data_IF_544192543003
#
_entry.id   IF_544192543003
#
_cell.length_a   1.000
_cell.length_b   1.000
_cell.length_c   1.000
_cell.angle_alpha   90.00
_cell.angle_beta   90.00
_cell.angle_gamma   90.00
#
_symmetry.space_group_name_H-M   'P 1'
#
loop_
_entity.id
_entity.type
_entity.pdbx_description
1 polymer ?
#
# COMPACT_ATOMS: atom_id res chain seq x y z
N UNK A 1 57.54 -42.09 -37.79
CA UNK A 1 58.38 -42.71 -37.11
C UNK A 1 57.83 -42.30 -35.44
N UNK A 2 58.02 -43.10 -34.44
CA UNK A 2 58.46 -43.33 -33.49
C UNK A 2 57.49 -42.95 -32.32
N UNK A 3 56.23 -43.03 -31.81
CA UNK A 3 56.22 -43.93 -30.41
C UNK A 3 56.61 -42.99 -29.23
N UNK A 4 56.09 -42.66 -28.03
CA UNK A 4 56.43 -43.35 -26.97
C UNK A 4 55.20 -42.92 -26.01
N UNK A 5 54.69 -44.05 -24.98
CA UNK A 5 53.82 -44.28 -24.31
C UNK A 5 54.23 -44.26 -22.62
N UNK A 6 53.46 -43.47 -21.62
CA UNK A 6 53.58 -44.15 -20.34
C UNK A 6 52.36 -43.40 -19.76
N UNK A 7 51.31 -44.60 -19.47
CA UNK A 7 51.28 -45.20 -17.84
C UNK A 7 50.95 -44.16 -16.32
N UNK A 8 49.51 -44.09 -16.64
CA UNK A 8 48.91 -44.90 -15.85
C UNK A 8 49.07 -44.21 -13.80
N UNK A 9 48.09 -43.77 -13.44
CA UNK A 9 48.13 -43.89 -11.51
C UNK A 9 46.24 -44.22 -11.42
N UNK A 10 46.14 -45.22 -11.50
CA UNK A 10 44.50 -44.87 -10.51
C UNK A 10 45.01 -44.30 -8.96
N UNK A 11 43.82 -43.70 -8.59
CA UNK A 11 43.65 -43.38 -7.27
C UNK A 11 42.04 -43.82 -7.15
N UNK A 12 41.19 -44.74 -7.00
CA UNK A 12 40.00 -45.11 -5.81
C UNK A 12 40.48 -44.04 -4.64
N UNK A 13 39.17 -44.04 -4.51
CA UNK A 13 38.47 -43.22 -3.29
C UNK A 13 37.30 -42.12 -3.23
N UNK A 14 36.54 -42.79 -2.28
CA UNK A 14 35.34 -42.73 -1.89
C UNK A 14 34.38 -41.62 -2.50
N UNK A 15 33.22 -41.63 -3.35
CA UNK A 15 32.01 -41.80 -2.69
C UNK A 15 31.66 -41.15 -1.45
N UNK A 16 31.09 -39.56 -1.53
CA UNK A 16 30.65 -38.94 -0.71
C UNK A 16 29.52 -38.72 -0.91
N UNK A 17 28.25 -39.36 -0.41
CA UNK A 17 26.70 -39.46 -0.27
C UNK A 17 26.41 -38.57 0.79
N UNK A 18 26.00 -37.31 -0.23
CA UNK A 18 25.65 -36.22 0.72
C UNK A 18 23.87 -36.08 0.24
N UNK A 19 22.96 -37.17 0.93
CA UNK A 19 22.16 -37.71 0.66
C UNK A 19 20.98 -36.06 1.30
N UNK A 20 20.00 -35.65 0.16
CA UNK A 20 19.25 -34.91 0.13
C UNK A 20 18.15 -35.55 1.91
N UNK A 21 17.89 -34.42 3.38
CA UNK A 21 17.03 -34.29 3.55
C UNK A 21 16.92 -32.82 4.51
N UNK A 22 15.44 -32.46 4.28
CA UNK A 22 15.37 -31.58 5.67
C UNK A 22 14.92 -29.91 4.63
N UNK A 23 14.01 -29.54 3.82
CA UNK A 23 13.80 -28.24 3.05
C UNK A 23 12.17 -29.06 3.51
N UNK A 24 11.61 -29.39 4.06
CA UNK A 24 10.00 -29.11 4.77
C UNK A 24 9.64 -28.30 5.90
N UNK A 25 10.60 -27.61 6.14
CA UNK A 25 10.01 -26.34 7.15
C UNK A 25 8.47 -25.92 6.72
N UNK A 26 7.22 -26.48 7.40
CA UNK A 26 5.78 -25.98 6.49
C UNK A 26 5.57 -24.74 6.54
N UNK A 27 4.96 -24.76 5.05
CA UNK A 27 3.72 -23.83 4.80
C UNK A 27 2.58 -24.26 5.40
N UNK A 28 2.20 -24.37 6.91
CA UNK A 28 1.02 -25.07 7.54
C UNK A 28 -0.38 -24.43 6.69
N UNK A 29 -1.35 -25.50 5.67
CA UNK A 29 -2.01 -25.42 5.13
C UNK A 29 -3.10 -23.64 6.14
N UNK A 30 -3.06 -23.18 5.43
CA UNK A 30 -4.24 -22.13 6.33
C UNK A 30 -6.09 -22.99 6.11
N UNK A 31 -6.20 -23.59 7.39
CA UNK A 31 -7.45 -23.77 7.77
C UNK A 31 -8.30 -22.78 7.85
N UNK A 32 -9.32 -22.04 6.66
CA UNK A 32 -10.51 -21.24 7.12
C UNK A 32 -10.96 -21.07 8.31
N UNK A 33 -10.24 -20.41 9.09
CA UNK A 33 -11.14 -20.27 10.62
C UNK A 33 -12.96 -20.27 9.99
N UNK A 34 -13.66 -21.14 10.98
CA UNK A 34 -14.96 -21.00 10.80
C UNK A 34 -15.81 -19.64 10.90
N UNK A 35 -16.59 -18.83 10.31
CA UNK A 35 -17.19 -17.64 9.79
C UNK A 35 -18.06 -17.47 11.33
N UNK A 36 -17.45 -16.48 12.35
CA UNK A 36 -17.69 -16.42 13.58
C UNK A 36 -18.82 -15.88 13.63
N UNK A 37 -20.36 -16.51 13.84
CA UNK A 37 -21.91 -16.08 13.75
C UNK A 37 -21.62 -14.59 14.62
N UNK A 38 -22.37 -13.84 14.23
CA UNK A 38 -22.21 -12.20 14.55
C UNK A 38 -22.77 -12.10 15.94
N UNK A 39 -21.56 -12.01 17.13
CA UNK A 39 -21.96 -11.63 18.32
C UNK A 39 -21.88 -9.81 18.14
N UNK A 40 -23.01 -9.45 19.27
CA UNK A 40 -23.62 -8.74 19.42
C UNK A 40 -23.05 -7.79 19.04
N UNK A 41 -23.19 -6.84 17.76
CA UNK A 41 -22.51 -5.85 17.32
C UNK A 41 -22.39 -4.73 17.74
N UNK A 42 -23.50 -4.13 18.55
CA UNK A 42 -23.99 -3.20 19.43
C UNK A 42 -22.60 -2.20 20.43
N UNK A 43 -22.08 -2.93 20.92
CA UNK A 43 -21.17 -2.89 22.37
C UNK A 43 -19.91 -2.67 21.97
N UNK A 44 -19.31 -3.27 21.40
CA UNK A 44 -17.67 -2.91 20.95
C UNK A 44 -17.34 -1.88 19.92
N UNK A 45 -18.27 -0.90 19.62
CA UNK A 45 -17.90 -0.06 18.02
C UNK A 45 -17.08 1.10 19.03
N UNK A 46 -17.55 1.44 20.50
CA UNK A 46 -16.96 2.61 21.08
C UNK A 46 -16.15 2.64 21.88
N UNK A 47 -15.32 1.40 22.08
CA UNK A 47 -14.08 1.14 22.50
C UNK A 47 -12.60 1.17 22.19
N UNK A 48 -12.19 1.38 20.99
CA UNK A 48 -11.15 1.65 20.80
C UNK A 48 -10.87 2.48 19.30
N UNK A 49 -11.61 3.66 19.53
CA UNK A 49 -11.41 4.95 18.60
C UNK A 49 -10.09 5.44 18.78
N UNK A 50 -9.12 4.77 18.99
CA UNK A 50 -7.59 4.43 19.18
C UNK A 50 -6.94 5.77 18.53
N UNK A 51 -6.88 7.05 19.02
CA UNK A 51 -6.36 8.18 18.80
C UNK A 51 -4.92 8.21 17.22
N UNK A 52 -6.01 7.89 16.55
CA UNK A 52 -5.60 8.70 15.26
C UNK A 52 -6.56 9.60 14.56
N UNK A 53 -6.67 10.73 15.35
CA UNK A 53 -7.21 11.96 14.86
C UNK A 53 -5.88 13.00 13.66
N UNK A 54 -5.68 11.70 12.59
CA UNK A 54 -5.84 12.60 11.35
C UNK A 54 -6.40 13.41 11.32
N UNK A 55 -6.69 14.96 11.17
CA UNK A 55 -7.41 15.78 10.96
C UNK A 55 -7.68 15.54 9.51
N UNK A 56 -9.32 15.47 9.51
CA UNK A 56 -9.50 15.60 7.56
C UNK A 56 -9.94 16.83 7.19
N UNK A 57 -9.62 16.98 6.37
CA UNK A 57 -8.77 16.45 5.04
C UNK A 57 -7.28 16.77 5.47
N UNK A 58 -6.59 15.79 5.18
CA UNK A 58 -4.77 15.56 5.51
C UNK A 58 -4.75 16.35 4.05
N UNK A 59 -5.11 16.97 3.25
CA UNK A 59 -4.11 17.86 2.53
C UNK A 59 -5.61 18.33 1.19
N UNK A 60 -5.45 19.80 1.26
CA UNK A 60 -6.13 20.39 0.44
C UNK A 60 -6.18 20.31 -1.18
N UNK A 61 -6.67 20.60 -1.72
CA UNK A 61 -6.63 20.57 -3.07
C UNK A 61 -5.57 21.70 -3.69
N UNK A 62 -4.52 21.19 -4.71
CA UNK A 62 -3.45 22.09 -4.80
C UNK A 62 -2.83 21.64 -6.08
N UNK A 63 -2.68 22.64 -7.02
CA UNK A 63 -1.82 22.47 -8.46
C UNK A 63 -0.40 21.62 -7.94
N UNK A 64 0.13 20.59 -8.69
CA UNK A 64 1.44 19.83 -8.12
C UNK A 64 2.08 20.24 -9.66
N UNK A 65 2.38 20.59 -10.70
CA UNK A 65 3.21 20.62 -11.89
C UNK A 65 2.10 21.26 -12.70
N UNK A 66 2.69 21.23 -14.62
CA UNK A 66 1.95 21.07 -15.20
C UNK A 66 1.12 20.00 -15.72
N UNK A 67 -0.10 20.45 -16.30
CA UNK A 67 -0.29 19.08 -17.11
C UNK A 67 0.43 18.29 -18.04
N UNK A 68 0.09 16.48 -17.77
CA UNK A 68 1.31 16.15 -18.60
C UNK A 68 0.59 16.16 -19.91
N UNK A 69 1.40 16.07 -20.74
CA UNK A 69 0.70 15.77 -22.60
C UNK A 69 -0.39 14.68 -22.62
N UNK A 70 -0.60 13.74 -21.90
CA UNK A 70 -1.25 12.97 -22.16
C UNK A 70 -1.95 12.29 -20.78
N UNK A 71 -2.74 12.22 -19.92
CA UNK A 71 -3.11 11.96 -18.44
C UNK A 71 -3.29 10.18 -18.83
N UNK A 72 -3.63 9.77 -19.48
CA UNK A 72 -3.93 8.41 -19.73
C UNK A 72 -2.39 7.13 -19.76
N UNK A 73 -1.43 7.64 -20.41
CA UNK A 73 -0.01 7.53 -20.64
C UNK A 73 0.82 8.14 -19.67
N UNK A 74 0.52 8.86 -18.67
CA UNK A 74 1.30 9.53 -17.68
C UNK A 74 2.47 8.66 -17.29
N UNK A 75 3.37 8.66 -17.22
CA UNK A 75 4.23 7.80 -16.21
C UNK A 75 3.80 8.34 -14.63
N UNK A 76 3.09 7.79 -14.30
CA UNK A 76 2.89 8.27 -12.67
C UNK A 76 3.87 7.91 -11.33
N UNK A 77 5.09 7.12 -11.99
CA UNK A 77 5.94 6.45 -11.13
C UNK A 77 7.22 7.69 -11.15
N UNK A 78 7.35 8.69 -12.05
CA UNK A 78 8.25 9.58 -12.47
C UNK A 78 7.40 11.46 -11.82
N UNK A 79 6.94 11.51 -10.48
CA UNK A 79 6.06 12.48 -10.33
C UNK A 79 6.69 12.64 -9.11
N UNK A 80 6.10 14.47 -8.71
CA UNK A 80 6.33 14.73 -7.10
C UNK A 80 5.02 14.51 -7.14
N UNK A 81 4.84 14.29 -5.45
CA UNK A 81 3.34 13.21 -4.89
C UNK A 81 3.37 14.16 -3.43
N UNK A 82 2.39 14.43 -3.12
CA UNK A 82 1.74 14.71 -1.53
C UNK A 82 1.94 13.38 -1.14
N UNK A 83 2.78 13.45 0.69
CA UNK A 83 2.78 12.44 1.14
C UNK A 83 2.82 12.55 2.50
N UNK A 84 2.01 13.48 2.98
CA UNK A 84 1.69 14.37 4.19
C UNK A 84 0.66 12.76 4.93
N UNK A 85 0.69 11.92 4.97
CA UNK A 85 0.47 11.10 5.81
C UNK A 85 1.40 9.67 6.38
N UNK A 86 2.49 10.39 5.75
CA UNK A 86 3.20 9.85 5.85
C UNK A 86 4.47 10.63 6.90
N UNK A 87 3.79 11.75 7.15
CA UNK A 87 4.80 12.47 8.24
C UNK A 87 5.25 13.62 7.48
N UNK A 88 5.65 13.25 5.93
CA UNK A 88 6.72 14.38 4.88
C UNK A 88 5.46 15.51 4.33
N UNK A 89 6.96 16.79 5.00
CA UNK A 89 6.05 18.02 5.12
C UNK A 89 6.10 18.62 3.48
N UNK A 90 6.69 17.94 2.58
CA UNK A 90 7.24 18.31 1.24
C UNK A 90 6.67 17.13 0.42
N UNK A 91 6.37 17.63 -1.12
CA UNK A 91 6.05 16.88 -2.14
C UNK A 91 7.33 16.12 -2.48
N UNK A 92 7.22 15.03 -2.38
CA UNK A 92 8.49 13.74 -2.48
C UNK A 92 8.19 13.67 -4.33
N UNK A 93 9.64 13.67 -4.61
CA UNK A 93 9.79 13.29 -6.09
C UNK A 93 10.34 11.99 -6.17
N UNK A 94 9.86 11.16 -7.21
CA UNK A 94 9.62 9.81 -7.22
C UNK A 94 10.65 9.40 -8.32
N UNK A 95 11.32 8.52 -8.11
CA UNK A 95 12.19 8.35 -9.49
C UNK A 95 11.50 6.44 -9.57
N UNK A 96 11.14 6.47 -10.78
CA UNK A 96 10.76 5.01 -11.03
C UNK A 96 9.99 4.05 -10.13
N UNK A 97 9.38 5.13 -9.49
CA UNK A 97 7.93 4.56 -8.34
C UNK A 97 8.75 4.75 -7.09
N UNK A 98 10.28 4.95 -6.95
CA UNK A 98 10.60 4.96 -5.10
C UNK A 98 11.45 6.34 -4.96
N UNK A 99 11.33 6.70 -3.62
CA UNK A 99 12.32 7.54 -2.91
C UNK A 99 12.76 7.41 -1.69
N UNK A 100 13.91 7.49 -1.49
CA UNK A 100 14.13 7.92 0.17
C UNK A 100 14.05 9.42 0.99
N UNK A 101 13.16 9.90 1.91
CA UNK A 101 12.55 11.16 2.36
C UNK A 101 12.35 10.67 3.89
N UNK A 102 12.56 12.10 4.32
CA UNK A 102 12.81 11.98 5.70
C UNK A 102 11.60 12.78 6.23
N UNK A 103 10.62 11.44 7.21
CA UNK A 103 9.56 12.01 8.19
C UNK A 103 10.00 12.95 9.46
N UNK A 104 9.04 13.46 9.82
CA UNK A 104 9.07 14.00 10.86
C UNK A 104 8.58 12.55 12.45
N UNK A 105 8.19 11.87 11.96
CA UNK A 105 7.99 10.65 13.16
C UNK A 105 9.15 9.74 12.82
N UNK A 106 9.36 9.03 12.00
CA UNK A 106 9.94 8.13 11.13
C UNK A 106 11.14 8.25 11.45
N UNK A 107 11.73 9.14 11.53
CA UNK A 107 12.99 9.54 10.50
C UNK A 107 13.38 9.45 9.16
N UNK A 108 14.58 8.95 8.45
CA UNK A 108 15.02 8.22 7.16
C UNK A 108 13.73 7.01 6.69
N UNK A 109 12.87 7.28 5.78
CA UNK A 109 11.85 5.95 5.54
C UNK A 109 11.93 6.40 3.67
N UNK A 110 11.25 5.09 3.31
CA UNK A 110 11.52 4.38 1.91
C UNK A 110 9.80 4.81 2.03
N UNK A 111 10.20 5.21 0.23
CA UNK A 111 8.83 5.29 -0.32
C UNK A 111 8.11 5.10 -1.74
N UNK A 112 7.38 4.22 -1.82
CA UNK A 112 6.83 3.50 -2.87
C UNK A 112 5.47 4.23 -3.65
N UNK A 113 5.39 4.17 -5.03
CA UNK A 113 4.67 5.32 -6.15
C UNK A 113 4.08 3.88 -7.01
N UNK A 114 2.58 3.82 -7.36
CA UNK A 114 2.17 3.13 -7.52
C UNK A 114 0.44 3.12 -8.32
N UNK A 115 0.47 3.30 -9.91
CA UNK A 115 -0.95 3.84 -9.93
C UNK A 115 -1.76 2.45 -9.59
N UNK A 116 -2.73 3.05 -8.82
CA UNK A 116 -4.10 2.04 -8.44
C UNK A 116 -5.67 2.22 -9.17
N UNK A 117 -5.73 3.15 -9.53
CA UNK A 117 -6.87 3.18 -10.33
C UNK A 117 -6.85 4.50 -11.37
N UNK A 118 -7.20 3.94 -12.12
CA UNK A 118 -7.81 5.91 -12.97
C UNK A 118 -9.00 5.39 -14.06
N UNK A 119 -10.10 6.93 -14.73
CA UNK A 119 -10.38 7.23 -15.05
C UNK A 119 -12.07 7.85 -14.53
N UNK A 120 -13.19 7.97 -14.83
CA UNK A 120 -14.31 8.73 -13.87
C UNK A 120 -14.56 8.26 -12.17
N UNK A 121 -13.14 8.65 -11.83
CA UNK A 121 -13.09 7.62 -10.07
C UNK A 121 -14.42 8.77 -9.05
N UNK A 122 -14.75 10.30 -9.83
CA UNK A 122 -15.45 10.46 -8.62
C UNK A 122 -17.24 10.59 -9.48
N UNK A 123 -17.07 9.63 -10.69
CA UNK A 123 -18.77 10.25 -11.39
C UNK A 123 -19.04 11.49 -11.96
N UNK A 124 -18.14 12.26 -12.00
CA UNK A 124 -18.40 13.46 -12.63
C UNK A 124 -18.24 13.78 -14.26
N UNK A 125 -17.71 12.40 -14.83
CA UNK A 125 -17.30 13.37 -16.19
C UNK A 125 -16.07 13.26 -16.29
N UNK A 126 -15.28 13.63 -15.52
CA UNK A 126 -13.46 14.26 -15.39
C UNK A 126 -12.55 12.57 -15.04
N UNK A 127 -11.57 12.92 -15.95
CA UNK A 127 -10.89 11.73 -15.75
C UNK A 127 -9.45 11.86 -14.47
N UNK A 128 -9.99 10.52 -13.55
CA UNK A 128 -8.80 10.77 -12.51
C UNK A 128 -7.91 9.78 -12.16
N UNK A 129 -6.78 9.97 -11.74
CA UNK A 129 -5.96 8.87 -11.50
C UNK A 129 -5.78 8.62 -9.53
N UNK A 130 -6.16 7.99 -9.38
CA UNK A 130 -5.35 7.49 -8.00
C UNK A 130 -4.15 6.52 -7.98
N UNK A 131 -2.86 7.23 -6.75
CA UNK A 131 -1.72 6.54 -7.09
C UNK A 131 -1.57 6.37 -6.03
N UNK A 132 -0.88 5.00 -5.56
CA UNK A 132 -1.09 4.36 -4.20
C UNK A 132 0.71 4.70 -4.15
N UNK A 133 0.50 5.67 -2.34
CA UNK A 133 1.88 5.66 -1.82
C UNK A 133 2.24 4.59 -0.36
N UNK A 134 2.96 3.53 -0.71
CA UNK A 134 3.66 3.50 0.43
C UNK A 134 4.64 4.07 1.32
N UNK A 135 4.87 3.31 2.48
CA UNK A 135 5.99 4.44 3.68
C UNK A 135 6.47 2.73 4.57
N UNK A 136 7.45 2.62 4.33
CA UNK A 136 7.92 1.91 4.49
C UNK A 136 9.74 2.04 5.40
N UNK A 137 10.38 1.30 6.30
CA UNK A 137 11.41 1.49 7.29
C UNK A 137 12.49 0.90 6.30
N UNK A 138 12.06 0.45 5.01
CA UNK A 138 13.71 0.06 4.11
C UNK A 138 14.20 -1.13 4.85
N UNK A 139 13.10 -2.02 5.83
CA UNK A 139 13.51 -3.00 6.04
C UNK A 139 13.25 -4.39 5.12
N UNK A 140 12.58 -4.30 4.16
CA UNK A 140 12.22 -5.08 3.00
C UNK A 140 11.26 -6.52 3.58
N UNK A 141 10.78 -6.09 4.56
CA UNK A 141 9.66 -7.15 5.04
C UNK A 141 8.09 -6.47 4.98
N UNK A 142 7.33 -7.03 5.64
CA UNK A 142 5.74 -6.63 5.49
C UNK A 142 6.15 -5.97 6.42
N UNK A 143 6.51 -6.44 7.97
CA UNK A 143 6.52 -5.56 8.98
C UNK A 143 7.10 -4.10 9.07
N UNK A 144 7.83 -4.30 7.62
CA UNK A 144 8.58 -2.66 7.35
C UNK A 144 7.54 -1.71 7.43
N UNK A 145 6.02 -2.04 6.87
CA UNK A 145 5.27 -0.96 6.48
C UNK A 145 4.97 0.16 7.52
N UNK A 146 4.76 1.10 7.77
CA UNK A 146 4.27 2.33 8.68
C UNK A 146 3.11 3.10 7.83
N UNK A 147 2.83 2.89 7.46
CA UNK A 147 1.54 4.23 6.95
C UNK A 147 1.98 3.65 4.92
N UNK A 148 0.28 4.20 4.77
CA UNK A 148 -0.25 3.98 2.92
C UNK A 148 -1.14 4.67 3.46
N UNK A 149 -1.65 5.31 1.28
CA UNK A 149 -2.39 6.24 1.25
C UNK A 149 -2.31 6.47 -0.94
N UNK A 150 -3.50 6.80 -1.00
CA UNK A 150 -3.78 7.12 -2.26
C UNK A 150 -4.15 8.37 -2.67
N UNK A 151 -3.23 8.95 -3.96
CA UNK A 151 -2.94 10.48 -3.78
C UNK A 151 -4.22 10.45 -5.18
N UNK A 152 -4.88 11.24 -5.01
CA UNK A 152 -5.94 11.44 -6.35
C UNK A 152 -6.02 12.69 -7.04
N UNK A 153 -5.16 12.74 -8.12
CA UNK A 153 -5.19 13.49 -9.47
C UNK A 153 -6.17 13.66 -10.55
N UNK A 154 -6.29 14.51 -10.52
CA UNK A 154 -6.96 15.19 -11.97
C UNK A 154 -6.13 16.02 -12.80
N UNK A 155 -6.57 16.60 -14.02
CA UNK A 155 -5.87 17.75 -14.68
C UNK A 155 -7.12 19.03 -14.66
N UNK A 156 -6.90 20.21 -14.60
CA UNK A 156 -7.85 21.20 -14.06
C UNK A 156 -6.69 22.83 -15.10
N UNK A 157 -7.38 23.81 -15.60
CA UNK A 157 -6.63 24.71 -16.21
C UNK A 157 -5.13 24.18 -16.55
N UNK A 158 -5.38 23.46 -17.42
CA UNK A 158 -3.48 22.88 -17.61
C UNK A 158 -2.24 22.94 -16.86
N UNK A 159 -3.12 22.23 -15.49
CA UNK A 159 -2.33 22.12 -14.52
C UNK A 159 -2.64 20.80 -13.78
N UNK A 160 -1.40 19.50 -13.48
CA UNK A 160 -1.93 18.70 -12.67
C UNK A 160 -1.87 19.18 -11.21
N UNK A 161 -3.31 18.76 -10.51
CA UNK A 161 -3.97 18.86 -9.32
C UNK A 161 -4.09 17.80 -8.49
N UNK A 162 -3.50 17.66 -7.36
CA UNK A 162 -4.20 16.65 -6.31
C UNK A 162 -5.24 17.50 -5.96
N UNK A 163 -6.37 16.47 -5.63
CA UNK A 163 -7.66 16.92 -4.86
C UNK A 163 -7.44 16.27 -3.22
N UNK A 164 -6.50 15.60 -2.79
CA UNK A 164 -6.25 15.14 -1.40
C UNK A 164 -5.61 13.84 -1.67
N UNK A 165 -5.41 13.25 -0.01
CA UNK A 165 -4.75 11.91 -0.29
C UNK A 165 -6.24 11.17 0.36
N UNK A 166 -6.67 9.89 0.35
CA UNK A 166 -7.39 9.20 1.11
C UNK A 166 -6.58 8.03 1.52
N UNK A 167 -6.84 7.87 2.74
CA UNK A 167 -5.70 6.68 3.78
C UNK A 167 -6.54 5.63 4.83
N UNK A 168 -6.23 4.38 4.44
CA UNK A 168 -7.21 3.37 5.38
C UNK A 168 -7.22 3.95 6.49
N UNK A 169 -8.74 3.71 6.87
CA UNK A 169 -9.11 4.03 8.43
C UNK A 169 -9.62 3.25 9.49
N UNK A 170 -9.64 1.78 8.99
CA UNK A 170 -9.47 0.73 9.80
C UNK A 170 -8.43 0.36 10.72
N UNK A 171 -7.91 0.66 11.85
CA UNK A 171 -6.64 -0.21 12.14
C UNK A 171 -7.28 -0.55 13.85
N UNK A 172 -6.54 -1.89 14.40
CA UNK A 172 -6.28 -2.38 15.74
C UNK A 172 -5.35 -1.41 16.74
N UNK A 173 -5.35 -1.28 17.84
CA UNK A 173 -4.37 -1.12 18.16
C UNK A 173 -3.48 -2.20 18.26
N UNK A 174 -2.27 -2.39 18.31
CA UNK A 174 -0.82 -3.29 18.48
C UNK A 174 -1.12 -3.89 16.86
N UNK A 175 -1.57 -3.73 15.85
CA UNK A 175 -1.71 -4.46 14.69
C UNK A 175 -0.70 -3.75 13.91
N UNK A 176 -0.25 -4.44 12.56
CA UNK A 176 0.09 -3.58 11.42
C UNK A 176 -0.61 -2.86 10.89
N UNK A 177 -0.02 -1.74 10.09
CA UNK A 177 -1.36 -0.54 9.38
C UNK A 177 -1.60 -1.05 8.16
N UNK A 178 -2.68 -0.81 8.24
CA UNK A 178 -3.86 -1.10 6.80
C UNK A 178 -3.55 -0.68 5.56
N UNK A 179 -3.92 -1.24 4.60
CA UNK A 179 -3.82 -0.14 3.23
C UNK A 179 -4.75 -0.62 2.39
N UNK A 180 -4.82 0.03 1.34
CA UNK A 180 -5.85 0.18 -0.05
C UNK A 180 -5.78 -1.07 -0.54
N UNK A 181 -6.70 -1.41 -0.99
CA UNK A 181 -6.42 -2.65 -1.89
C UNK A 181 -7.24 -2.72 -3.34
N UNK A 182 -8.42 -1.28 -3.01
CA UNK A 182 -8.92 -0.49 -4.02
C UNK A 182 -9.65 0.40 -4.25
N UNK A 183 -9.88 1.14 -5.31
CA UNK A 183 -10.49 2.65 -5.47
C UNK A 183 -11.00 2.16 -6.67
N UNK A 184 -12.68 2.62 -6.40
CA UNK A 184 -13.36 2.45 -7.36
C UNK A 184 -14.98 3.59 -7.26
N UNK A 185 -15.40 4.04 -7.78
CA UNK A 185 -16.52 5.16 -7.80
C UNK A 185 -17.12 4.57 -6.81
N UNK A 186 -18.18 6.01 -5.88
CA UNK A 186 -19.44 5.33 -5.47
C UNK A 186 -20.53 6.30 -5.94
N UNK A 187 -20.23 7.42 -6.87
CA UNK A 187 -21.04 8.18 -7.12
C UNK A 187 -21.08 9.60 -6.49
N UNK A 188 -21.47 10.95 -7.33
CA UNK A 188 -21.87 11.91 -6.36
C UNK A 188 -20.62 12.65 -5.91
N UNK A 189 -19.47 12.48 -6.73
CA UNK A 189 -17.90 12.92 -5.74
C UNK A 189 -17.56 12.48 -5.26
N UNK A 190 -17.43 11.16 -5.05
CA UNK A 190 -17.13 10.41 -4.01
C UNK A 190 -16.32 9.21 -4.33
N UNK A 191 -15.44 8.67 -3.75
CA UNK A 191 -14.81 7.51 -3.68
C UNK A 191 -15.68 6.10 -2.63
N UNK A 192 -15.31 4.95 -3.02
CA UNK A 192 -15.31 3.86 -2.21
C UNK A 192 -13.31 3.11 -2.22
N UNK A 193 -13.14 3.23 -0.97
CA UNK A 193 -11.66 2.42 -0.67
C UNK A 193 -12.00 1.30 -0.44
N UNK A 194 -11.63 0.10 -0.27
CA UNK A 194 -11.92 -0.84 0.36
C UNK A 194 -9.83 -1.22 0.53
N UNK A 195 -10.14 -1.45 2.04
CA UNK A 195 -8.78 -1.65 2.54
C UNK A 195 -8.74 -3.57 3.26
N UNK A 196 -7.56 -3.53 3.31
CA UNK A 196 -7.25 -4.57 4.21
C UNK A 196 -6.49 -4.28 5.29
N UNK A 197 -7.01 -4.85 6.39
CA UNK A 197 -6.67 -4.68 8.06
C UNK A 197 -6.22 -5.56 8.97
N UNK A 198 -5.27 -5.62 9.66
CA UNK A 198 -4.88 -6.75 10.63
C UNK A 198 -5.76 -6.78 11.44
N UNK A 199 -6.43 -8.17 11.89
CA UNK A 199 -6.78 -8.60 13.26
C UNK A 199 -5.66 -8.97 14.43
N UNK A 200 -5.89 -8.94 15.42
CA UNK A 200 -4.82 -9.00 16.51
C UNK A 200 -4.35 -10.89 16.31
N UNK A 201 -4.85 -11.61 15.53
CA UNK A 201 -4.13 -13.03 15.18
C UNK A 201 -3.32 -13.04 13.88
N UNK A 202 -3.36 -11.74 13.00
CA UNK A 202 -2.76 -12.24 11.77
C UNK A 202 -1.24 -12.12 12.19
N UNK A 203 -1.08 -12.53 10.98
CA UNK A 203 0.67 -12.34 10.86
C UNK A 203 1.03 -11.34 10.58
N UNK A 204 2.16 -10.71 10.75
CA UNK A 204 2.18 -9.61 9.84
C UNK A 204 2.53 -9.08 8.58
N UNK A 205 2.27 -10.33 7.43
CA UNK A 205 2.17 -10.58 6.50
C UNK A 205 0.67 -10.23 5.81
N UNK A 206 -0.19 -11.02 6.73
CA UNK A 206 -0.92 -11.95 5.95
C UNK A 206 -2.41 -10.99 6.47
N UNK A 207 -3.08 -10.01 6.31
CA UNK A 207 -4.35 -9.25 7.09
C UNK A 207 -5.56 -10.51 6.48
N UNK A 208 -6.71 -10.30 7.18
CA UNK A 208 -7.75 -11.41 7.34
C UNK A 208 -8.56 -10.40 6.80
N UNK A 209 -8.84 -9.15 7.63
CA UNK A 209 -9.97 -8.28 7.48
C UNK A 209 -10.43 -7.64 6.30
N UNK A 210 -11.49 -7.04 6.20
CA UNK A 210 -11.32 -5.96 4.76
C UNK A 210 -12.76 -5.20 6.04
N UNK A 211 -12.38 -4.16 5.18
CA UNK A 211 -13.31 -2.61 5.25
C UNK A 211 -13.61 -1.25 4.54
N UNK A 212 -14.56 -1.26 4.17
CA UNK A 212 -14.76 -0.04 3.37
C UNK A 212 -15.20 0.88 3.64
N UNK A 213 -14.52 2.26 3.34
CA UNK A 213 -14.74 3.55 3.52
C UNK A 213 -15.30 4.32 1.85
N UNK A 214 -16.14 5.24 2.35
CA UNK A 214 -16.46 5.95 1.35
C UNK A 214 -15.57 7.58 1.80
N UNK A 215 -15.21 8.33 0.41
CA UNK A 215 -14.38 9.55 0.76
C UNK A 215 -15.66 10.03 0.21
N UNK A 216 -15.71 11.41 0.24
CA UNK A 216 -16.24 12.62 0.11
C UNK A 216 -15.71 13.59 -0.28
N UNK A 217 -14.97 13.97 -2.11
CA UNK A 217 -14.58 15.20 -2.43
C UNK A 217 -15.20 16.14 -1.98
N UNK A 218 -14.46 17.30 -1.34
CA UNK A 218 -14.69 18.65 -0.98
C UNK A 218 -13.89 19.43 -1.49
N UNK A 219 -13.99 21.14 -1.52
CA UNK A 219 -13.35 22.06 -1.85
C UNK A 219 -11.57 21.89 -0.51
N UNK A 220 -11.90 21.24 0.46
CA UNK A 220 -10.85 21.29 1.49
C UNK A 220 -10.04 20.31 1.40
N UNK A 221 -10.52 18.84 0.44
CA UNK A 221 -9.84 17.62 0.14
C UNK A 221 -11.00 16.83 0.41
N UNK A 222 -10.21 15.60 1.26
CA UNK A 222 -11.47 14.61 0.93
C UNK A 222 -11.90 14.47 2.49
N UNK A 223 -13.22 13.77 2.68
CA UNK A 223 -13.67 13.70 4.33
C UNK A 223 -14.07 12.33 4.09
N UNK A 224 -14.02 11.55 4.97
CA UNK A 224 -14.03 10.07 5.28
C UNK A 224 -15.27 9.89 5.71
N UNK A 225 -16.50 9.11 5.07
CA UNK A 225 -17.47 8.35 6.43
C UNK A 225 -16.72 7.18 7.15
N UNK A 226 -17.99 6.60 7.89
CA UNK A 226 -17.60 5.89 8.81
C UNK A 226 -17.28 4.41 8.60
N UNK A 227 -15.88 4.03 8.71
CA UNK A 227 -15.46 2.74 8.41
C UNK A 227 -16.49 1.91 8.22
N UNK A 228 -16.38 0.86 7.45
CA UNK A 228 -17.96 -0.34 7.44
C UNK A 228 -16.57 -1.81 7.45
N UNK A 229 -16.42 -2.66 8.73
CA UNK A 229 -15.93 -3.68 8.22
C UNK A 229 -17.15 -4.95 7.69
N UNK A 230 -16.29 -5.71 6.49
CA UNK A 230 -17.14 -5.98 5.22
C UNK A 230 -16.71 -7.64 5.73
N UNK A 231 -15.56 -8.10 6.02
CA UNK A 231 -15.17 -9.32 6.41
C UNK A 231 -14.24 -9.25 7.70
#
# INVERSE_FOLDING_TARGET
MIRRARRSRQHRGRLVFVLCALLLGGCGGVQPLPPIAGGPEDAWLQLNSGDSREREPLSAPKAIGPAPTDFRTTDWTNLRLPAEFCHVEQPVEFHNGEAMVTSRQWGIVHMSARLEAQGDLLSDGNDYAAVSLGCDNNGGTAAGLLANGDVVLTVKQQALWSLGTVTPKKRLPDTGPSWTTKIEPSGKGALRVTESWFRRSDGTCCPSGVAETVWTSTDSGFVSAPTRVVK
#
